data_IF_513861007547
#
_entry.id   IF_513861007547
#
_cell.length_a   1.000
_cell.length_b   1.000
_cell.length_c   1.000
_cell.angle_alpha   90.00
_cell.angle_beta   90.00
_cell.angle_gamma   90.00
#
_symmetry.space_group_name_H-M   'P 1'
#
loop_
_entity.id
_entity.type
_entity.pdbx_description
1 polymer ?
#
# COMPACT_ATOMS: atom_id res chain seq x y z
N UNK A 1 15.04 -12.68 35.02
CA UNK A 1 14.77 -11.55 34.21
C UNK A 1 15.57 -12.52 33.12
N UNK A 2 15.36 -12.76 32.27
CA UNK A 2 16.33 -13.51 31.06
C UNK A 2 16.34 -12.37 29.90
N UNK A 3 17.17 -11.72 29.78
CA UNK A 3 17.94 -10.50 28.84
C UNK A 3 17.13 -11.22 26.95
N UNK A 4 16.03 -11.06 26.81
CA UNK A 4 15.58 -11.75 25.23
C UNK A 4 17.17 -10.95 24.18
N UNK A 5 17.60 -12.54 24.13
CA UNK A 5 19.12 -12.15 22.99
C UNK A 5 18.61 -11.78 22.04
N UNK A 6 19.21 -10.30 21.62
CA UNK A 6 18.81 -9.60 20.68
C UNK A 6 18.79 -10.24 19.15
N UNK A 7 17.65 -10.24 18.72
CA UNK A 7 17.16 -10.70 17.37
C UNK A 7 18.20 -10.38 16.50
N UNK A 8 18.66 -11.64 15.97
CA UNK A 8 20.39 -11.39 14.47
C UNK A 8 19.54 -10.15 13.52
N UNK A 9 20.53 -10.00 13.18
CA UNK A 9 20.27 -9.16 12.04
C UNK A 9 19.41 -9.34 10.35
N UNK A 10 19.56 -10.87 10.50
CA UNK A 10 19.32 -11.51 9.28
C UNK A 10 17.65 -11.31 9.37
N UNK A 11 17.47 -11.77 10.64
CA UNK A 11 15.66 -12.03 11.28
C UNK A 11 15.22 -10.44 11.04
N UNK A 12 15.69 -9.55 11.29
CA UNK A 12 15.05 -8.11 11.29
C UNK A 12 15.18 -7.70 9.70
N UNK A 13 16.25 -7.73 8.99
CA UNK A 13 15.96 -7.92 7.26
C UNK A 13 14.65 -9.24 6.99
N UNK A 14 14.32 -9.86 7.53
CA UNK A 14 13.40 -10.74 6.90
C UNK A 14 11.95 -9.80 7.64
N UNK A 15 11.81 -9.41 8.83
CA UNK A 15 10.45 -8.98 9.44
C UNK A 15 10.13 -7.71 8.28
N UNK A 16 11.27 -6.73 8.19
CA UNK A 16 10.97 -5.60 7.54
C UNK A 16 10.95 -5.99 6.06
N UNK A 17 11.31 -7.14 5.58
CA UNK A 17 10.76 -7.44 4.05
C UNK A 17 8.95 -7.67 4.28
N UNK A 18 8.60 -8.68 4.97
CA UNK A 18 7.54 -9.12 5.46
C UNK A 18 6.14 -7.76 5.60
N UNK A 19 6.94 -7.20 7.18
CA UNK A 19 6.23 -5.91 7.45
C UNK A 19 6.08 -4.97 6.14
N UNK A 20 6.74 -4.83 5.12
CA UNK A 20 6.63 -4.23 4.10
C UNK A 20 5.38 -4.64 3.07
N UNK A 21 5.35 -6.02 3.11
CA UNK A 21 4.04 -6.42 1.94
C UNK A 21 3.20 -6.95 2.26
N UNK A 22 2.98 -7.98 3.60
CA UNK A 22 1.88 -8.00 3.95
C UNK A 22 0.45 -7.48 4.04
N UNK A 23 1.28 -6.50 5.23
CA UNK A 23 -0.08 -5.48 5.79
C UNK A 23 -0.39 -4.68 4.47
N UNK A 24 1.01 -4.49 4.17
CA UNK A 24 0.18 -3.20 3.09
C UNK A 24 -0.68 -3.66 1.60
N UNK A 25 -0.11 -5.29 0.94
CA UNK A 25 -1.62 -5.82 0.43
C UNK A 25 -2.76 -5.96 1.05
N UNK A 26 -2.74 -6.58 2.48
CA UNK A 26 -3.93 -6.65 2.69
C UNK A 26 -5.05 -5.52 2.65
N UNK A 27 -4.28 -4.39 3.21
CA UNK A 27 -4.91 -2.99 3.74
C UNK A 27 -5.51 -2.75 1.89
N UNK A 28 -4.30 -2.63 0.74
CA UNK A 28 -4.98 -2.26 -0.55
C UNK A 28 -5.93 -3.03 -0.86
N UNK A 29 -5.87 -4.16 -0.58
CA UNK A 29 -6.79 -5.56 -0.96
C UNK A 29 -8.52 -4.70 -0.72
N UNK A 30 -8.54 -4.49 1.02
CA UNK A 30 -9.38 -4.19 1.86
C UNK A 30 -9.93 -2.48 0.95
N UNK A 31 -9.23 -1.77 1.16
CA UNK A 31 -9.19 -0.72 0.11
C UNK A 31 -9.94 -0.71 -1.20
N UNK A 32 -9.66 -1.28 -1.98
CA UNK A 32 -10.04 -2.08 -3.56
C UNK A 32 -11.17 -2.31 -3.29
N UNK A 33 -12.07 -3.21 -2.66
CA UNK A 33 -13.12 -4.13 -2.49
C UNK A 33 -13.82 -2.47 -1.66
N UNK A 34 -13.86 -1.82 -1.08
CA UNK A 34 -14.19 -0.99 -0.53
C UNK A 34 -14.77 0.33 -1.65
N UNK A 35 -12.99 0.58 -2.26
CA UNK A 35 -13.64 1.50 -2.96
C UNK A 35 -14.63 1.52 -4.59
N UNK A 36 -14.31 -0.21 -4.70
CA UNK A 36 -15.65 -0.95 -5.81
C UNK A 36 -16.79 -0.66 -5.78
N UNK A 37 -17.20 -1.00 -4.35
CA UNK A 37 -18.71 0.03 -4.07
C UNK A 37 -19.32 0.94 -4.37
N UNK A 38 -18.44 2.02 -4.73
CA UNK A 38 -19.09 3.10 -5.29
C UNK A 38 -19.06 2.81 -6.20
N UNK A 39 -18.77 1.87 -7.07
CA UNK A 39 -19.42 2.15 -8.66
C UNK A 39 -21.44 1.51 -8.56
N UNK A 40 -21.53 0.35 -7.68
CA UNK A 40 -22.53 0.41 -6.98
C UNK A 40 -23.79 1.65 -6.75
N UNK A 41 -23.07 3.19 -6.60
CA UNK A 41 -24.09 4.37 -6.06
C UNK A 41 -23.60 4.21 -4.79
N UNK A 42 -24.49 5.45 -4.09
CA UNK A 42 -24.16 6.23 -2.58
C UNK A 42 -24.66 4.70 -1.73
N UNK A 43 -25.47 4.52 -1.79
CA UNK A 43 -25.74 3.47 -0.88
C UNK A 43 -25.23 1.96 -0.92
N UNK A 44 -25.04 1.34 -2.12
CA UNK A 44 -23.80 0.16 -2.29
C UNK A 44 -22.37 1.06 -1.64
N UNK A 45 -21.83 1.79 -1.42
CA UNK A 45 -20.75 2.47 -0.73
C UNK A 45 -21.24 2.40 0.73
N UNK A 46 -21.95 3.34 1.32
CA UNK A 46 -22.39 3.20 2.39
C UNK A 46 -22.71 2.43 3.28
N UNK A 47 -23.38 0.90 2.41
CA UNK A 47 -23.40 0.07 3.12
C UNK A 47 -21.80 -0.75 3.37
N UNK A 48 -21.57 -0.86 2.51
CA UNK A 48 -19.77 -1.30 2.48
C UNK A 48 -18.93 -0.45 3.50
N UNK A 49 -18.96 0.82 3.51
CA UNK A 49 -17.91 1.40 4.42
C UNK A 49 -18.55 1.36 5.69
N UNK A 50 -20.23 1.31 6.01
CA UNK A 50 -20.88 0.63 6.89
C UNK A 50 -20.06 -0.83 7.60
N UNK A 51 -19.88 -1.18 7.00
CA UNK A 51 -19.53 -2.87 7.61
C UNK A 51 -17.92 -2.88 7.77
N UNK A 52 -17.13 -2.22 7.05
CA UNK A 52 -15.70 -2.06 7.22
C UNK A 52 -15.06 -1.10 7.44
N UNK A 53 -15.91 0.17 7.61
CA UNK A 53 -14.84 1.53 8.22
C UNK A 53 -15.85 2.06 9.23
N UNK A 54 -16.62 1.96 9.89
CA UNK A 54 -17.79 2.28 10.87
C UNK A 54 -17.16 2.11 12.47
N UNK A 55 -17.19 2.98 12.88
CA UNK A 55 -17.00 2.45 14.51
C UNK A 55 -15.62 2.37 14.96
N UNK A 56 -15.35 2.25 16.10
CA UNK A 56 -14.28 2.03 16.78
C UNK A 56 -13.12 1.22 16.79
N UNK A 57 -13.81 -0.20 16.10
CA UNK A 57 -13.23 -1.14 16.20
C UNK A 57 -12.56 -1.86 14.68
N UNK A 58 -13.40 -0.65 13.39
CA UNK A 58 -12.84 -0.58 12.05
C UNK A 58 -11.77 0.13 12.00
N UNK A 59 -11.95 1.46 12.57
CA UNK A 59 -10.67 2.59 12.31
C UNK A 59 -9.76 2.03 13.50
N UNK A 60 -9.44 1.09 14.98
CA UNK A 60 -8.53 0.60 15.15
C UNK A 60 -8.33 -0.23 14.32
N UNK A 61 -8.55 -1.27 13.23
CA UNK A 61 -8.22 -2.56 12.42
C UNK A 61 -7.33 -1.56 12.06
N UNK A 62 -7.76 -0.39 10.93
CA UNK A 62 -7.50 -0.18 9.79
C UNK A 62 -5.63 0.89 10.24
N UNK A 63 -6.16 1.46 11.61
CA UNK A 63 -4.71 1.76 12.45
C UNK A 63 -3.65 0.67 12.34
N UNK A 64 -4.12 -0.47 13.19
CA UNK A 64 -3.71 -1.45 13.08
C UNK A 64 -2.71 -1.89 11.71
N UNK A 65 -3.66 -2.46 10.30
CA UNK A 65 -3.04 -2.31 8.85
C UNK A 65 -2.26 -2.01 8.29
N UNK A 66 -2.41 -0.59 8.80
CA UNK A 66 -1.81 0.61 7.83
C UNK A 66 -0.90 1.31 8.47
N UNK A 67 -1.21 1.79 9.75
CA UNK A 67 -0.41 2.92 10.47
C UNK A 67 0.82 1.86 11.34
N UNK A 68 0.52 1.15 12.13
CA UNK A 68 1.09 0.25 12.52
C UNK A 68 2.36 -0.50 11.81
N UNK A 69 2.77 -0.71 10.84
CA UNK A 69 3.06 -1.61 10.25
C UNK A 69 3.94 -0.39 9.14
N UNK A 70 3.35 1.01 8.72
CA UNK A 70 4.18 1.55 8.64
C UNK A 70 5.30 1.98 9.02
N UNK A 71 5.03 2.61 10.94
CA UNK A 71 5.78 3.05 11.67
C UNK A 71 6.97 1.74 12.07
N UNK A 72 6.24 0.40 11.91
CA UNK A 72 7.51 -0.67 12.69
C UNK A 72 8.47 -0.66 11.16
N UNK A 73 8.06 -0.56 9.83
CA UNK A 73 8.77 -0.51 8.54
C UNK A 73 9.91 0.64 8.61
N UNK A 74 9.49 2.17 8.94
CA UNK A 74 10.16 2.81 9.02
C UNK A 74 10.92 2.62 10.06
N UNK A 75 11.09 2.04 11.08
CA UNK A 75 11.78 1.76 12.41
C UNK A 75 13.08 1.00 11.76
N UNK A 76 12.72 -0.03 11.02
CA UNK A 76 13.35 -0.89 11.30
C UNK A 76 14.14 -0.73 9.97
N UNK A 77 13.68 0.25 8.89
CA UNK A 77 14.52 0.69 7.86
C UNK A 77 15.50 1.42 8.25
N UNK A 78 15.25 2.69 9.20
CA UNK A 78 16.38 3.44 9.78
C UNK A 78 17.01 2.62 10.71
N UNK A 79 17.21 1.59 11.38
CA UNK A 79 17.87 0.48 12.32
C UNK A 79 18.60 -0.28 11.10
N UNK A 80 18.38 -0.97 10.14
CA UNK A 80 19.29 -1.47 9.19
C UNK A 80 19.68 -0.42 8.33
N UNK A 81 19.61 0.52 8.04
CA UNK A 81 20.36 1.38 7.19
C UNK A 81 21.94 1.54 7.03
N UNK A 82 22.50 1.11 8.27
CA UNK A 82 24.24 0.80 8.59
C UNK A 82 24.24 -0.39 8.23
N UNK A 83 22.99 -1.37 7.80
CA UNK A 83 23.57 -2.83 6.71
C UNK A 83 23.66 -3.02 5.69
N UNK A 84 24.80 -3.91 5.76
CA UNK A 84 24.53 -4.33 4.01
C UNK A 84 22.84 -5.32 4.17
N UNK A 85 21.80 -5.29 3.12
CA UNK A 85 21.25 -6.28 2.87
C UNK A 85 21.78 -7.37 2.15
N UNK A 86 20.93 -8.47 2.56
CA UNK A 86 21.36 -10.14 2.69
C UNK A 86 21.22 -9.83 1.13
N UNK A 87 22.57 -10.79 0.66
CA UNK A 87 22.54 -10.79 -1.35
C UNK A 87 21.27 -11.48 -1.93
N UNK A 88 20.77 -12.56 -0.91
CA UNK A 88 19.36 -13.14 -1.33
C UNK A 88 18.42 -12.17 -1.62
N UNK A 89 18.23 -10.98 -0.70
CA UNK A 89 16.93 -10.05 -0.63
C UNK A 89 17.39 -9.21 -1.66
N UNK A 90 18.84 -8.37 -1.80
CA UNK A 90 19.15 -7.80 -3.20
C UNK A 90 18.75 -8.58 -4.41
N UNK A 91 19.15 -9.65 -4.61
CA UNK A 91 18.89 -10.80 -5.82
C UNK A 91 17.64 -10.87 -6.33
N UNK A 92 16.39 -10.61 -5.25
CA UNK A 92 15.10 -10.08 -5.35
C UNK A 92 14.83 -9.23 -6.68
N UNK A 93 15.32 -8.58 -6.77
CA UNK A 93 15.30 -7.30 -7.46
C UNK A 93 15.57 -7.81 -9.12
N UNK A 94 16.92 -8.24 -9.04
CA UNK A 94 17.48 -8.69 -10.67
C UNK A 94 18.83 -9.97 -10.06
N UNK A 95 18.85 -10.42 -11.12
CA UNK A 95 20.27 -11.58 -11.07
C UNK A 95 21.61 -10.80 -11.09
N UNK A 96 21.76 -9.78 -12.22
CA UNK A 96 22.61 -8.96 -12.27
C UNK A 96 22.95 -7.86 -11.01
N UNK A 97 24.09 -7.79 -10.30
CA UNK A 97 24.69 -7.10 -9.02
C UNK A 97 24.11 -5.44 -9.28
N UNK A 98 24.36 -4.93 -10.26
CA UNK A 98 24.57 -3.34 -10.38
C UNK A 98 23.12 -2.90 -10.30
N UNK A 99 22.44 -3.87 -11.41
CA UNK A 99 20.79 -3.71 -11.91
C UNK A 99 20.13 -3.88 -10.48
N UNK A 100 20.15 -4.82 -9.56
CA UNK A 100 20.05 -5.33 -8.48
C UNK A 100 20.03 -3.97 -7.53
N UNK A 101 21.31 -3.50 -7.48
CA UNK A 101 21.67 -2.33 -6.50
C UNK A 101 21.05 -0.91 -7.16
N UNK A 102 20.74 -0.71 -8.28
CA UNK A 102 19.97 0.83 -8.90
C UNK A 102 18.35 0.29 -9.02
N UNK A 103 17.86 -0.95 -9.04
CA UNK A 103 16.13 -1.30 -8.59
C UNK A 103 16.46 -1.13 -7.15
N UNK A 104 17.05 -1.55 -6.59
CA UNK A 104 17.03 -1.27 -4.77
C UNK A 104 16.80 -0.19 -4.25
N UNK A 105 17.79 1.22 -5.13
CA UNK A 105 17.57 2.51 -4.61
C UNK A 105 16.54 2.84 -5.05
N UNK A 106 15.90 2.36 -6.35
CA UNK A 106 14.63 2.83 -6.77
C UNK A 106 13.31 2.94 -5.75
N UNK A 107 13.25 1.75 -5.79
CA UNK A 107 12.41 0.54 -4.63
C UNK A 107 12.73 1.67 -3.50
N UNK A 108 13.29 1.81 -3.05
CA UNK A 108 13.83 2.20 -1.32
C UNK A 108 13.27 3.52 -1.70
N UNK A 109 13.55 4.56 -2.47
CA UNK A 109 13.12 5.88 -2.77
C UNK A 109 11.08 5.90 -3.01
N UNK A 110 11.09 4.53 -3.44
CA UNK A 110 9.58 5.02 -3.80
C UNK A 110 8.41 3.98 -2.99
N UNK A 111 9.68 3.59 -1.60
CA UNK A 111 9.01 2.76 -0.51
C UNK A 111 8.65 3.81 0.66
N UNK A 112 9.84 4.90 0.77
CA UNK A 112 9.84 6.19 1.74
C UNK A 112 8.95 7.30 1.49
N UNK A 113 8.48 7.21 -0.08
CA UNK A 113 7.94 8.53 -0.43
C UNK A 113 6.34 7.67 -0.43
N UNK A 114 5.85 5.97 -0.55
CA UNK A 114 4.30 5.68 -0.21
C UNK A 114 4.46 5.86 0.93
N UNK A 115 5.08 5.22 2.12
CA UNK A 115 4.83 5.30 3.52
C UNK A 115 4.91 6.78 4.65
N UNK A 116 5.31 7.79 3.57
CA UNK A 116 5.17 9.37 3.89
C UNK A 116 4.06 9.51 3.09
N UNK A 117 3.44 8.90 2.47
CA UNK A 117 2.17 9.45 1.89
C UNK A 117 1.37 8.05 2.11
N UNK A 118 0.96 7.72 3.03
CA UNK A 118 0.61 6.80 3.60
C UNK A 118 -0.04 7.04 4.88
N UNK A 119 1.20 7.88 5.54
CA UNK A 119 0.73 8.35 7.12
C UNK A 119 0.23 9.92 6.42
N UNK A 120 0.28 10.19 5.61
CA UNK A 120 -0.28 11.55 4.82
C UNK A 120 -1.83 11.54 4.53
N UNK A 121 -1.95 10.21 3.89
CA UNK A 121 -3.23 10.25 3.72
C UNK A 121 -4.18 9.39 4.29
N UNK A 122 -4.16 8.93 5.57
CA UNK A 122 -4.35 8.73 6.41
C UNK A 122 -4.51 9.38 7.59
N UNK A 123 -3.48 10.44 7.84
CA UNK A 123 -3.41 11.47 8.11
C UNK A 123 -4.51 12.57 7.98
N UNK A 124 -4.69 13.02 6.85
CA UNK A 124 -5.56 13.79 6.35
C UNK A 124 -6.89 13.36 5.75
N UNK A 125 -7.02 12.08 5.47
CA UNK A 125 -8.64 11.21 4.93
C UNK A 125 -9.16 11.19 6.67
N UNK A 126 -8.48 10.53 7.20
CA UNK A 126 -8.99 10.21 8.64
C UNK A 126 -9.19 11.04 9.54
N UNK A 127 -8.32 12.25 9.21
CA UNK A 127 -8.94 13.44 10.73
C UNK A 127 -10.58 13.42 10.76
N UNK A 128 -11.35 13.97 9.96
CA UNK A 128 -12.54 13.62 10.29
C UNK A 128 -13.35 12.90 10.62
N UNK A 129 -12.95 11.37 9.80
CA UNK A 129 -13.71 10.22 10.49
C UNK A 129 -13.13 10.04 12.04
N UNK A 130 -11.76 10.14 12.78
CA UNK A 130 -11.73 10.17 14.29
C UNK A 130 -12.06 11.16 15.13
N UNK A 131 -12.37 12.30 14.68
CA UNK A 131 -12.64 13.46 15.15
C UNK A 131 -14.67 13.62 15.20
N UNK A 132 -14.63 13.74 14.21
CA UNK A 132 -16.14 13.87 13.56
C UNK A 132 -17.06 12.47 13.50
N UNK A 133 -16.08 11.45 13.65
CA UNK A 133 -17.37 10.25 13.18
C UNK A 133 -16.90 9.75 11.73
N UNK A 134 -17.19 8.39 11.82
CA UNK A 134 -16.99 7.97 10.52
C UNK A 134 -18.56 7.63 9.62
N UNK A 135 -19.13 8.63 9.75
CA UNK A 135 -20.36 8.43 8.93
C UNK A 135 -20.27 8.21 7.27
N UNK A 136 -21.01 7.05 7.23
CA UNK A 136 -20.59 6.12 5.59
C UNK A 136 -20.99 7.64 4.70
N UNK A 137 -22.15 8.34 4.94
CA UNK A 137 -22.63 9.19 4.20
C UNK A 137 -21.63 10.38 4.13
N UNK A 138 -21.15 10.91 4.85
CA UNK A 138 -19.90 11.54 4.68
C UNK A 138 -18.98 11.24 3.66
N UNK A 139 -18.51 10.17 3.96
CA UNK A 139 -17.28 9.60 3.42
C UNK A 139 -17.62 9.77 1.74
N UNK A 140 -18.81 9.21 1.62
CA UNK A 140 -19.19 9.21 0.11
C UNK A 140 -19.28 10.49 -0.78
N UNK A 141 -19.58 11.49 0.28
CA UNK A 141 -19.64 12.93 -0.86
C UNK A 141 -18.22 13.82 -0.58
N UNK A 142 -17.13 13.48 0.19
CA UNK A 142 -16.16 13.06 0.75
C UNK A 142 -15.13 12.79 -0.77
N UNK A 143 -15.49 12.13 -0.59
CA UNK A 143 -15.15 10.52 -2.07
C UNK A 143 -15.21 11.18 -3.46
N UNK A 144 -16.66 11.89 -3.37
CA UNK A 144 -17.22 12.46 -5.00
C UNK A 144 -16.20 13.86 -5.02
N UNK A 145 -16.41 14.51 -3.92
CA UNK A 145 -15.52 15.94 -4.15
C UNK A 145 -14.65 16.15 -4.37
N UNK A 146 -13.73 14.99 -3.88
CA UNK A 146 -12.07 14.78 -3.59
C UNK A 146 -11.80 14.26 -5.08
N UNK A 147 -12.12 13.56 -5.82
CA UNK A 147 -11.94 12.79 -7.25
C UNK A 147 -11.74 13.69 -8.36
N UNK A 148 -12.69 15.36 -8.20
CA UNK A 148 -12.46 16.18 -9.23
C UNK A 148 -11.62 17.43 -8.63
N UNK A 149 -10.73 16.98 -7.37
CA UNK A 149 -9.98 18.20 -6.83
C UNK A 149 -8.40 17.78 -6.88
N UNK A 150 -7.95 18.42 -7.70
CA UNK A 150 -6.11 18.67 -8.55
C UNK A 150 -5.33 18.45 -7.23
N UNK A 151 -6.16 19.51 -5.88
CA UNK A 151 -5.37 19.12 -4.19
C UNK A 151 -5.61 17.70 -3.58
N UNK A 152 -5.97 17.06 -4.48
CA UNK A 152 -6.78 15.64 -3.90
C UNK A 152 -5.93 14.58 -5.02
N UNK A 153 -6.08 15.06 -6.10
CA UNK A 153 -5.73 14.11 -7.47
C UNK A 153 -4.06 14.12 -7.04
N UNK A 154 -3.45 15.16 -7.20
CA UNK A 154 -2.04 14.89 -7.41
C UNK A 154 -1.24 14.46 -6.54
N UNK A 155 -1.52 14.25 -5.09
CA UNK A 155 -0.74 13.40 -3.98
C UNK A 155 -1.68 11.96 -4.71
N UNK A 156 -2.51 11.33 -4.38
CA UNK A 156 -3.04 10.18 -4.93
C UNK A 156 -2.41 9.95 -5.63
N UNK A 157 -2.30 10.33 -7.20
CA UNK A 157 -1.42 10.22 -8.30
C UNK A 157 -0.04 9.85 -7.94
N UNK A 158 0.90 10.58 -7.11
CA UNK A 158 1.99 10.45 -6.55
C UNK A 158 1.93 9.20 -5.79
N UNK A 159 0.40 9.21 -4.62
CA UNK A 159 0.45 8.00 -3.65
C UNK A 159 0.84 6.67 -4.17
N UNK A 160 -0.19 6.19 -5.21
CA UNK A 160 -0.47 5.39 -6.22
C UNK A 160 0.59 4.44 -6.94
N UNK A 161 1.71 5.86 -7.88
CA UNK A 161 2.94 5.78 -8.27
C UNK A 161 3.82 5.03 -6.82
N UNK A 162 4.21 5.57 -6.41
CA UNK A 162 5.06 4.82 -4.69
C UNK A 162 4.57 3.47 -4.34
N UNK A 163 3.03 3.85 -4.21
CA UNK A 163 2.66 1.62 -3.94
C UNK A 163 3.28 1.13 -4.85
N UNK A 164 2.96 1.44 -6.05
CA UNK A 164 2.98 0.80 -7.62
C UNK A 164 4.94 0.14 -7.05
N UNK A 165 5.45 0.88 -6.99
CA UNK A 165 6.85 0.62 -7.22
C UNK A 165 7.53 -0.33 -6.16
N UNK A 166 6.22 0.07 -4.60
CA UNK A 166 6.76 -0.34 -3.34
C UNK A 166 6.30 -1.86 -3.43
N UNK A 167 5.51 -2.28 -3.76
CA UNK A 167 4.64 -3.60 -4.15
C UNK A 167 5.27 -4.13 -4.90
N UNK A 168 5.96 -3.78 -6.37
CA UNK A 168 6.61 -4.06 -7.10
C UNK A 168 7.83 -4.94 -6.48
N UNK A 169 8.84 -3.92 -5.83
CA UNK A 169 9.64 -4.70 -4.72
C UNK A 169 9.65 -5.27 -3.50
N UNK A 170 8.89 -4.78 -2.69
CA UNK A 170 8.56 -5.62 -1.54
C UNK A 170 8.23 -7.15 -1.55
N UNK A 171 7.05 -7.07 -2.18
CA UNK A 171 6.33 -8.72 -2.53
C UNK A 171 7.56 -9.51 -2.93
N UNK A 172 8.61 -10.02 -4.04
CA UNK A 172 9.19 -10.92 -4.06
C UNK A 172 10.14 -10.63 -2.97
N UNK A 173 10.91 -9.61 -2.42
CA UNK A 173 11.54 -9.81 -1.45
C UNK A 173 10.73 -10.58 -0.11
N UNK A 174 9.37 -10.44 -0.03
CA UNK A 174 8.80 -11.17 1.22
C UNK A 174 8.93 -12.72 0.88
N UNK A 175 8.79 -13.28 -0.15
CA UNK A 175 8.59 -14.22 -0.75
C UNK A 175 10.44 -14.85 -0.34
N UNK A 176 11.20 -14.35 -1.10
CA UNK A 176 12.50 -14.88 -0.48
C UNK A 176 12.47 -14.54 0.84
N UNK A 177 12.44 -13.76 1.48
CA UNK A 177 12.80 -13.75 3.10
C UNK A 177 11.47 -15.10 4.01
N UNK A 178 10.57 -15.84 2.83
CA UNK A 178 9.58 -17.14 3.23
C UNK A 178 10.85 -18.45 2.76
N UNK A 179 11.61 -18.20 2.26
CA UNK A 179 12.08 -18.73 1.06
C UNK A 179 11.31 -19.48 0.24
N UNK A 180 10.23 -19.01 -0.68
CA UNK A 180 9.47 -19.32 -1.56
C UNK A 180 10.27 -18.45 -2.71
N UNK A 181 11.27 -17.86 -2.42
CA UNK A 181 11.41 -17.31 -3.64
C UNK A 181 13.28 -17.51 -4.45
N UNK A 182 13.43 -18.74 -4.60
CA UNK A 182 14.92 -19.60 -4.30
C UNK A 182 14.93 -19.66 -6.03
N UNK A 183 14.31 -19.88 -6.82
CA UNK A 183 14.14 -19.55 -7.83
C UNK A 183 13.88 -18.15 -9.14
N UNK A 184 14.90 -17.73 -10.04
CA UNK A 184 14.87 -16.97 -10.62
C UNK A 184 13.16 -16.48 -11.30
N UNK A 185 12.94 -17.60 -12.41
CA UNK A 185 11.78 -17.83 -12.72
C UNK A 185 10.54 -17.33 -11.54
N UNK A 186 10.91 -17.77 -10.33
CA UNK A 186 9.36 -17.37 -9.29
C UNK A 186 9.65 -15.96 -9.15
N UNK A 187 11.25 -14.98 -8.72
CA UNK A 187 11.41 -13.91 -8.15
C UNK A 187 10.50 -13.01 -9.93
N UNK A 188 11.32 -13.31 -11.45
CA UNK A 188 10.30 -12.80 -12.48
C UNK A 188 9.00 -12.70 -12.08
N UNK A 189 8.03 -13.71 -12.21
CA UNK A 189 6.71 -13.65 -12.22
C UNK A 189 6.23 -13.23 -10.95
N UNK A 190 6.72 -13.23 -9.55
CA UNK A 190 6.29 -12.19 -8.58
C UNK A 190 6.08 -11.12 -9.07
N UNK A 191 7.51 -11.01 -9.51
CA UNK A 191 7.65 -8.91 -10.09
C UNK A 191 6.51 -9.04 -11.21
N UNK A 192 6.01 -9.70 -11.76
CA UNK A 192 5.19 -9.73 -13.02
C UNK A 192 3.86 -9.35 -12.29
N UNK A 193 3.27 -10.21 -11.23
CA UNK A 193 2.19 -10.16 -10.73
C UNK A 193 1.88 -9.27 -10.06
N UNK A 194 2.72 -8.92 -8.99
CA UNK A 194 3.19 -7.28 -8.19
C UNK A 194 2.81 -5.92 -8.92
N UNK A 195 3.70 -6.07 -10.29
CA UNK A 195 3.04 -4.86 -11.80
C UNK A 195 2.31 -4.54 -11.86
N UNK A 196 1.06 -6.38 -12.01
CA UNK A 196 0.21 -6.06 -12.61
C UNK A 196 -0.94 -5.69 -11.23
N UNK A 197 -0.68 -5.90 -10.34
CA UNK A 197 -1.24 -5.49 -8.88
C UNK A 197 -1.23 -3.85 -8.67
N UNK A 198 -0.18 -3.43 -9.49
CA UNK A 198 -0.02 -2.02 -8.99
C UNK A 198 -0.97 -1.19 -10.45
N UNK A 199 -0.89 -1.77 -11.87
CA UNK A 199 -1.51 -1.42 -12.35
C UNK A 199 -3.10 -1.32 -12.29
N UNK A 200 -4.02 -2.38 -11.93
CA UNK A 200 -5.19 -2.47 -11.59
C UNK A 200 -5.65 -1.20 -10.60
N UNK A 201 -4.48 -0.42 -9.70
CA UNK A 201 -5.06 0.49 -8.89
C UNK A 201 -5.16 1.55 -9.18
N UNK A 202 -4.02 1.68 -10.74
CA UNK A 202 -4.10 2.97 -11.31
C UNK A 202 -5.16 2.84 -12.54
N UNK A 203 -5.42 1.68 -12.63
CA UNK A 203 -6.80 1.78 -13.55
C UNK A 203 -7.89 2.07 -12.68
N UNK A 204 -8.52 1.25 -11.26
CA UNK A 204 -9.40 1.91 -10.65
C UNK A 204 -9.18 3.25 -10.09
N UNK A 205 -8.34 3.90 -9.68
CA UNK A 205 -8.41 5.14 -9.49
C UNK A 205 -8.23 6.11 -10.85
N UNK A 206 -8.07 5.83 -12.34
CA UNK A 206 -8.78 6.68 -12.91
C UNK A 206 -10.15 6.40 -13.18
N UNK A 207 -10.26 5.08 -13.01
CA UNK A 207 -11.80 5.03 -13.52
C UNK A 207 -12.84 6.11 -12.14
N UNK A 208 -12.58 5.50 -11.13
CA UNK A 208 -12.99 6.39 -10.25
C UNK A 208 -12.98 7.98 -10.48
N UNK A 209 -11.73 8.70 -10.71
CA UNK A 209 -12.06 9.89 -11.25
C UNK A 209 -12.95 10.38 -12.38
N UNK A 210 -12.99 9.28 -13.52
CA UNK A 210 -13.75 9.71 -13.80
C UNK A 210 -15.44 9.60 -13.74
N UNK A 211 -15.64 8.29 -13.09
CA UNK A 211 -16.84 8.42 -12.89
C UNK A 211 -17.77 9.38 -11.80
N UNK A 212 -16.55 9.40 -11.06
CA UNK A 212 -17.29 10.58 -9.41
C UNK A 212 -17.12 12.09 -10.16
N UNK A 213 -15.88 12.70 -11.04
CA UNK A 213 -15.54 14.33 -11.35
C UNK A 213 -16.34 14.38 -12.59
N UNK A 214 -16.57 13.47 -13.70
CA UNK A 214 -17.09 13.23 -15.26
C UNK A 214 -18.38 13.35 -15.36
N UNK A 215 -18.68 12.11 -14.60
CA UNK A 215 -20.23 11.38 -14.81
C UNK A 215 -20.04 10.25 -15.72
N UNK A 216 -19.26 9.65 -16.31
CA UNK A 216 -18.96 8.56 -17.25
C UNK A 216 -17.66 7.99 -16.72
N UNK A 217 -17.15 6.74 -16.79
CA UNK A 217 -15.99 6.08 -16.49
C UNK A 217 -15.00 6.54 -17.26
N UNK A 218 -14.04 6.48 -16.97
CA UNK A 218 -12.71 6.96 -17.92
C UNK A 218 -12.02 5.76 -18.95
N UNK A 219 -12.66 4.30 -18.36
CA UNK A 219 -11.81 3.10 -19.38
C UNK A 219 -13.44 2.12 -20.01
N UNK A 220 -14.10 2.60 -19.06
CA UNK A 220 -14.99 1.78 -19.42
C UNK A 220 -16.82 2.30 -18.91
N UNK A 221 -18.19 2.12 -19.38
CA UNK A 221 -18.92 2.77 -18.93
C UNK A 221 -19.39 2.05 -17.79
N UNK A 222 -20.17 2.89 -16.84
CA UNK A 222 -21.32 1.81 -15.96
C UNK A 222 -22.50 2.28 -16.05
N UNK A 223 -22.86 1.50 -17.10
CA UNK A 223 -24.83 1.38 -17.10
C UNK A 223 -25.31 0.45 -16.53
#
# INVERSE_FOLDING_TARGET
>A
MESAAPLSRARLWRAQALIGAAPVLVWAGLHLWEQWASFGGRSAYAARVAATSHGAAAIATELLLAIAPALAWIGLELHLRRGEEPPALAGAMAEEPETARRLGLLVKAGSWLFFAWLLFHVGWLWWPKLVEGSDPIRSWIQLRAGMGAWAIAIPNAIGLTAFGLHVWGAVPRALVAFGLGAEPSTRRTTRLCAGLVAVAFVVLYAQLAGWHAAGAGTLWSLE
#
